data_IF_854595391497
#
_entry.id   IF_854595391497
#
_cell.length_a   1.000
_cell.length_b   1.000
_cell.length_c   1.000
_cell.angle_alpha   90.00
_cell.angle_beta   90.00
_cell.angle_gamma   90.00
#
_symmetry.space_group_name_H-M   'P 1'
#
loop_
_entity.id
_entity.type
_entity.pdbx_description
1 polymer ?
#
# COMPACT_ATOMS: atom_id res chain seq x y z
N UNK A 1 -19.69 6.75 3.46
CA UNK A 1 -17.78 6.46 2.89
C UNK A 1 -17.44 7.79 3.04
N UNK A 2 -17.62 8.59 2.05
CA UNK A 2 -17.88 9.85 1.51
C UNK A 2 -17.13 11.10 2.79
N UNK A 3 -17.96 10.58 3.55
CA UNK A 3 -17.94 11.79 4.86
C UNK A 3 -16.62 11.57 5.61
N UNK A 4 -16.56 10.56 6.10
CA UNK A 4 -15.62 10.06 6.73
C UNK A 4 -14.16 10.39 6.00
N UNK A 5 -14.35 9.87 4.93
CA UNK A 5 -12.69 9.94 3.94
C UNK A 5 -12.67 11.63 4.33
N UNK A 6 -13.48 12.37 3.65
CA UNK A 6 -13.21 13.87 3.35
C UNK A 6 -12.85 14.20 4.78
N UNK A 7 -13.57 14.06 6.25
CA UNK A 7 -13.26 14.40 7.41
C UNK A 7 -11.74 13.66 7.63
N UNK A 8 -11.16 12.96 7.74
CA UNK A 8 -9.60 12.54 7.88
C UNK A 8 -8.78 13.15 6.80
N UNK A 9 -9.26 13.49 5.59
CA UNK A 9 -8.75 14.49 4.49
C UNK A 9 -8.59 15.80 5.16
N UNK A 10 -9.54 16.08 5.36
CA UNK A 10 -9.28 17.49 6.20
C UNK A 10 -8.45 17.96 7.58
N UNK A 11 -8.70 17.13 8.47
CA UNK A 11 -7.61 16.69 9.73
C UNK A 11 -6.62 16.24 9.03
N UNK A 12 -6.37 15.42 8.45
CA UNK A 12 -4.65 15.10 7.79
C UNK A 12 -4.13 16.70 7.07
N UNK A 13 -4.84 17.26 6.21
CA UNK A 13 -4.77 18.55 5.89
C UNK A 13 -4.21 19.72 6.49
N UNK A 14 -4.77 19.84 7.95
CA UNK A 14 -4.92 20.63 8.80
C UNK A 14 -3.69 20.24 10.18
N UNK A 15 -3.19 18.85 10.03
CA UNK A 15 -2.12 18.48 10.97
C UNK A 15 -1.37 18.50 10.00
N UNK A 16 -1.08 18.01 9.02
CA UNK A 16 0.37 18.32 7.82
C UNK A 16 0.97 16.77 8.23
N UNK A 17 2.34 16.66 8.45
CA UNK A 17 3.06 16.01 8.50
C UNK A 17 3.26 14.65 9.81
N UNK A 18 2.64 15.32 10.70
CA UNK A 18 1.93 13.95 11.94
C UNK A 18 0.84 13.51 11.77
N UNK A 19 -0.33 13.97 11.07
CA UNK A 19 -1.06 13.71 10.75
C UNK A 19 -1.23 12.89 9.63
N UNK A 20 -0.37 13.15 8.65
CA UNK A 20 0.39 11.51 7.09
C UNK A 20 0.77 10.54 7.77
N UNK A 21 1.81 11.06 9.25
CA UNK A 21 2.35 9.82 9.84
C UNK A 21 1.49 9.05 10.74
N UNK A 22 0.42 9.63 11.25
CA UNK A 22 -0.56 8.64 12.06
C UNK A 22 -1.49 8.00 10.94
N UNK A 23 -1.91 8.48 9.99
CA UNK A 23 -2.58 7.83 8.54
C UNK A 23 -2.01 7.01 8.00
N UNK A 24 -0.63 6.52 7.64
CA UNK A 24 0.28 5.64 7.63
C UNK A 24 0.49 5.02 8.15
N UNK A 25 0.58 5.07 9.51
CA UNK A 25 0.50 3.86 10.95
C UNK A 25 -1.01 3.36 10.59
N UNK A 26 -2.18 3.69 10.51
CA UNK A 26 -3.25 2.65 10.72
C UNK A 26 -3.26 2.68 9.20
N UNK A 27 -3.15 2.74 8.21
CA UNK A 27 -3.27 2.12 7.18
C UNK A 27 -2.49 0.86 6.87
N UNK A 28 -1.00 0.84 7.21
CA UNK A 28 -0.40 -0.10 7.13
C UNK A 28 -0.21 -0.95 8.36
N UNK A 29 -1.29 -0.92 8.99
CA UNK A 29 -1.40 -1.72 10.55
C UNK A 29 -2.63 -2.59 10.32
N UNK A 30 -3.75 -2.08 10.65
CA UNK A 30 -5.38 -2.78 10.37
C UNK A 30 -6.61 -2.16 9.96
N UNK A 31 -6.50 -0.99 9.20
CA UNK A 31 -7.37 -0.56 8.19
C UNK A 31 -6.82 -0.93 7.64
N UNK A 32 -7.65 -1.47 6.21
CA UNK A 32 -7.01 -0.90 4.87
C UNK A 32 -7.95 0.02 4.51
N UNK A 33 -7.31 1.06 4.64
CA UNK A 33 -7.93 2.19 4.07
C UNK A 33 -7.13 2.26 2.59
N UNK A 34 -8.09 2.05 1.60
CA UNK A 34 -7.94 2.56 0.10
C UNK A 34 -7.14 3.21 -0.33
N UNK A 35 -6.03 3.86 -0.52
CA UNK A 35 -4.74 4.77 -0.70
C UNK A 35 -5.33 5.86 -0.64
N UNK A 36 -5.70 6.23 0.75
CA UNK A 36 -5.94 7.48 1.38
C UNK A 36 -4.51 8.18 1.85
N UNK A 37 -3.50 7.33 1.91
CA UNK A 37 -2.02 7.70 2.29
C UNK A 37 -1.22 8.56 1.30
N UNK A 38 -1.49 7.34 0.31
CA UNK A 38 -1.40 7.92 -1.18
C UNK A 38 -1.53 9.69 -1.56
N UNK A 39 -2.92 9.36 -1.54
CA UNK A 39 -3.30 11.02 -1.78
C UNK A 39 -3.40 11.59 -1.25
N UNK A 40 -3.12 11.15 0.26
CA UNK A 40 -2.81 12.61 1.06
C UNK A 40 -0.82 13.29 1.38
N UNK A 41 -0.51 12.19 0.42
CA UNK A 41 1.19 12.74 0.46
C UNK A 41 1.55 13.53 -0.87
N UNK A 42 0.61 12.88 -2.14
CA UNK A 42 0.22 14.08 -3.38
C UNK A 42 -0.27 15.65 -2.98
N UNK A 43 -1.33 15.50 -2.61
CA UNK A 43 -2.00 16.74 -1.92
C UNK A 43 -1.36 17.62 -0.98
N UNK A 44 -0.43 17.23 -0.15
CA UNK A 44 0.37 17.93 1.08
C UNK A 44 1.36 18.21 -0.12
N UNK A 45 1.97 18.27 -0.49
CA UNK A 45 3.25 17.93 -1.38
C UNK A 45 2.65 18.48 -2.72
N UNK A 46 1.51 18.89 -3.22
CA UNK A 46 1.10 19.93 -4.34
C UNK A 46 0.89 21.50 -3.68
N UNK A 47 0.66 21.36 -2.33
CA UNK A 47 0.39 22.53 -1.70
C UNK A 47 1.65 23.05 -1.06
N UNK A 48 2.77 22.64 -0.41
CA UNK A 48 3.69 22.75 -0.15
C UNK A 48 5.43 21.72 -0.66
N UNK A 49 5.06 22.17 -1.88
CA UNK A 49 6.36 21.20 -3.00
C UNK A 49 8.05 21.76 -2.23
N UNK A 50 7.91 22.44 -1.30
CA UNK A 50 9.55 22.66 -0.65
C UNK A 50 9.96 21.78 0.66
N UNK A 51 8.30 20.98 0.94
CA UNK A 51 8.20 19.94 2.16
C UNK A 51 7.94 18.71 1.88
N UNK A 52 8.43 18.40 0.47
CA UNK A 52 8.37 17.03 -0.45
C UNK A 52 9.14 15.79 0.22
N UNK A 53 10.18 16.11 0.85
CA UNK A 53 11.04 14.86 1.53
C UNK A 53 10.64 15.13 2.89
N UNK A 54 9.68 15.62 3.55
CA UNK A 54 9.32 15.99 5.14
C UNK A 54 7.73 15.10 4.77
N UNK A 55 6.93 15.10 4.31
CA UNK A 55 6.06 14.44 4.20
C UNK A 55 6.43 13.12 3.31
N UNK A 56 6.97 12.58 2.94
CA UNK A 56 7.24 11.55 2.06
C UNK A 56 8.37 10.50 3.45
N UNK A 57 8.90 11.41 4.12
CA UNK A 57 9.50 10.63 5.53
C UNK A 57 8.52 10.39 6.47
N UNK A 58 7.67 11.32 6.56
CA UNK A 58 6.54 10.74 7.38
C UNK A 58 6.06 9.77 6.93
N UNK A 59 5.42 9.65 5.77
CA UNK A 59 4.76 8.70 5.66
C UNK A 59 5.17 7.30 5.84
N UNK A 60 6.30 7.68 5.13
CA UNK A 60 7.79 6.31 5.44
C UNK A 60 7.78 5.47 6.72
N UNK A 61 7.72 6.78 7.88
CA UNK A 61 7.84 6.61 9.32
C UNK A 61 6.77 5.87 9.79
N UNK A 62 5.65 6.72 9.43
CA UNK A 62 4.10 6.00 9.96
C UNK A 62 4.07 4.74 9.06
N UNK A 63 4.19 4.57 7.86
CA UNK A 63 4.18 3.09 7.34
C UNK A 63 4.99 1.81 7.65
N UNK A 64 6.10 2.46 8.13
CA UNK A 64 7.01 1.37 8.78
C UNK A 64 6.59 0.83 10.36
N UNK A 65 6.19 1.88 10.78
CA UNK A 65 5.94 1.57 12.30
C UNK A 65 4.39 0.87 12.38
N UNK A 66 3.70 0.86 11.63
CA UNK A 66 2.55 0.17 11.17
C UNK A 66 2.62 -1.22 10.43
N UNK A 67 3.67 -1.16 9.92
CA UNK A 67 3.87 -2.77 9.67
C UNK A 67 5.07 -3.76 10.70
N UNK A 68 5.41 -2.50 11.25
CA UNK A 68 6.21 -3.12 12.68
C UNK A 68 5.16 -3.87 13.52
N UNK A 69 3.49 -3.48 13.89
CA UNK A 69 2.67 -3.62 14.55
C UNK A 69 2.35 -4.97 13.87
N UNK A 70 2.07 -5.14 12.69
CA UNK A 70 1.39 -6.54 11.92
C UNK A 70 2.82 -7.38 11.74
N UNK A 71 3.79 -7.11 11.77
CA UNK A 71 5.15 -7.90 11.84
C UNK A 71 5.01 -8.43 13.20
N UNK A 72 4.73 -7.98 14.32
CA UNK A 72 4.93 -8.35 15.70
C UNK A 72 3.78 -8.95 15.78
N UNK A 73 2.56 -8.96 15.40
CA UNK A 73 1.15 -9.49 15.87
C UNK A 73 1.54 -11.11 14.83
N UNK A 74 2.09 -10.91 13.61
CA UNK A 74 2.69 -12.20 13.27
C UNK A 74 3.42 -13.49 13.86
N UNK A 75 4.59 -12.74 14.40
CA UNK A 75 5.74 -12.70 15.07
C UNK A 75 4.95 -13.58 16.58
N UNK A 76 4.23 -13.20 17.35
CA UNK A 76 3.32 -13.44 18.29
C UNK A 76 2.26 -14.40 18.25
N UNK A 77 1.22 -14.28 17.10
CA UNK A 77 0.55 -15.03 16.88
C UNK A 77 0.52 -16.19 16.02
N UNK A 78 1.38 -16.43 15.41
CA UNK A 78 1.52 -17.00 14.43
C UNK A 78 1.19 -18.02 13.76
N UNK A 79 0.68 -19.14 13.19
CA UNK A 79 0.18 -19.24 11.78
C UNK A 79 -0.98 -19.03 11.89
N UNK A 80 -1.71 -19.67 12.85
CA UNK A 80 -3.12 -19.81 13.47
C UNK A 80 -4.10 -18.64 12.79
N UNK A 81 -3.51 -17.45 13.90
CA UNK A 81 -4.00 -15.61 13.14
C UNK A 81 -3.58 -15.35 12.12
N UNK A 82 -2.66 -15.98 11.60
CA UNK A 82 -2.46 -15.45 10.00
C UNK A 82 -3.36 -16.16 9.26
N UNK A 83 -3.69 -17.51 9.17
CA UNK A 83 -4.22 -18.52 8.19
C UNK A 83 -6.35 -17.61 8.89
N UNK A 84 -6.00 -17.50 9.61
CA UNK A 84 -7.42 -16.53 9.87
C UNK A 84 -7.99 -15.42 9.30
N UNK A 85 -6.82 -14.82 9.40
CA UNK A 85 -7.18 -13.32 8.91
C UNK A 85 -6.90 -13.01 7.29
N UNK A 86 -6.02 -14.11 6.73
CA UNK A 86 -5.86 -13.63 5.16
C UNK A 86 -5.79 -15.08 4.32
N UNK A 87 -6.68 -15.88 5.35
CA UNK A 87 -6.67 -17.18 4.54
C UNK A 87 -5.31 -18.47 4.27
N UNK A 88 -4.95 -19.32 4.23
CA UNK A 88 -4.10 -20.37 3.92
C UNK A 88 -3.38 -20.94 2.44
N UNK A 89 -4.35 -20.40 1.61
CA UNK A 89 -3.34 -20.34 0.34
C UNK A 89 -2.61 -19.76 -0.49
N UNK A 90 -2.88 -17.77 0.48
CA UNK A 90 -2.27 -16.49 0.39
C UNK A 90 -1.00 -16.79 1.60
N UNK A 91 -1.15 -17.53 2.58
CA UNK A 91 -0.18 -17.97 3.66
C UNK A 91 1.02 -18.62 2.88
N UNK A 92 0.78 -19.87 2.38
CA UNK A 92 1.72 -21.03 1.41
C UNK A 92 2.63 -20.28 0.46
N UNK A 93 1.77 -19.45 -0.76
CA UNK A 93 2.29 -18.84 -1.38
C UNK A 93 3.28 -17.69 -1.20
N UNK A 94 3.13 -17.36 0.06
CA UNK A 94 4.03 -16.05 -0.12
C UNK A 94 5.12 -16.65 1.33
N UNK A 95 4.62 -17.65 1.73
CA UNK A 95 5.85 -17.98 2.61
C UNK A 95 6.70 -18.94 0.95
N UNK A 96 6.25 -19.59 0.38
CA UNK A 96 7.26 -20.27 -0.79
C UNK A 96 7.85 -19.11 -1.71
N UNK A 97 7.45 -18.12 -1.93
CA UNK A 97 8.35 -16.52 -2.36
C UNK A 97 9.19 -16.22 -1.31
N UNK A 98 8.97 -16.58 -0.13
CA UNK A 98 9.68 -16.23 1.14
C UNK A 98 11.14 -16.98 0.92
N UNK A 99 11.15 -17.82 0.91
CA UNK A 99 12.07 -18.96 0.76
C UNK A 99 12.89 -19.14 -0.18
N UNK A 100 12.38 -18.91 -1.68
CA UNK A 100 12.79 -18.85 -2.54
C UNK A 100 13.66 -17.27 -2.78
N UNK A 101 13.36 -16.33 -2.77
CA UNK A 101 13.66 -14.71 -2.82
C UNK A 101 13.94 -13.94 -1.34
N UNK A 102 13.65 -14.35 -0.11
CA UNK A 102 13.97 -13.33 0.81
C UNK A 102 13.67 -12.43 1.18
N UNK A 103 14.90 -11.69 1.02
CA UNK A 103 14.14 -9.95 1.32
C UNK A 103 13.33 -9.47 0.15
N UNK A 104 13.57 -9.95 -1.08
CA UNK A 104 12.92 -9.60 -2.39
C UNK A 104 11.44 -9.79 -2.50
N UNK A 105 10.94 -10.74 -1.46
CA UNK A 105 9.74 -11.28 -1.33
C UNK A 105 8.95 -10.33 -0.60
N UNK A 106 9.40 -9.48 0.38
CA UNK A 106 8.84 -8.34 1.36
C UNK A 106 8.85 -6.90 0.09
N UNK A 107 10.38 -6.78 0.01
CA UNK A 107 10.89 -5.61 -1.09
C UNK A 107 9.42 -5.30 -2.14
N UNK A 108 9.94 -6.31 -2.98
CA UNK A 108 8.55 -6.31 -3.78
C UNK A 108 7.53 -5.70 -4.41
N UNK A 109 6.10 -6.54 -3.14
CA UNK A 109 5.04 -5.85 -2.76
C UNK A 109 4.76 -4.44 -2.19
N UNK A 110 5.99 -4.46 -1.29
CA UNK A 110 6.07 -3.22 -0.85
C UNK A 110 6.00 -1.99 -1.62
N UNK A 111 6.89 -1.81 -2.91
CA UNK A 111 6.63 -0.97 -3.69
C UNK A 111 5.82 -1.36 -4.97
N UNK A 112 4.98 -2.38 -4.91
CA UNK A 112 3.74 -2.23 -6.09
C UNK A 112 2.68 -1.81 -5.91
N UNK A 113 2.33 -1.20 -6.26
CA UNK A 113 0.61 -0.62 -6.14
C UNK A 113 -0.34 -1.51 -5.72
N UNK A 114 -1.31 -1.07 -5.24
CA UNK A 114 -2.54 -2.21 -5.00
C UNK A 114 -3.24 -2.78 -6.46
N UNK A 115 -3.89 -3.93 -6.93
CA UNK A 115 -3.86 -4.87 -5.50
C UNK A 115 -3.03 -5.89 -5.26
N UNK A 116 -1.11 -5.57 -4.75
CA UNK A 116 -0.60 -6.46 -4.28
C UNK A 116 -0.80 -6.90 -2.69
N UNK A 117 -0.70 -8.17 -2.27
CA UNK A 117 -0.73 -8.80 -1.10
C UNK A 117 0.36 -8.39 -0.21
N UNK A 118 0.47 -7.17 -0.19
CA UNK A 118 2.01 -6.32 0.33
C UNK A 118 1.48 -7.08 2.49
N UNK A 119 0.37 -6.53 2.82
CA UNK A 119 0.08 -6.93 4.34
C UNK A 119 0.86 -8.45 4.52
N UNK A 120 0.23 -9.42 3.82
CA UNK A 120 0.15 -10.63 3.97
C UNK A 120 1.81 -10.96 4.14
N UNK A 121 2.61 -10.72 3.11
CA UNK A 121 4.41 -10.67 3.30
C UNK A 121 4.76 -10.01 4.57
N UNK A 122 4.09 -8.77 4.77
CA UNK A 122 4.58 -8.57 6.09
C UNK A 122 4.21 -9.47 7.56
N UNK A 123 3.01 -10.04 7.40
CA UNK A 123 3.05 -10.95 8.41
C UNK A 123 3.34 -12.05 8.37
N UNK A 124 3.83 -12.65 7.20
CA UNK A 124 4.85 -14.15 6.90
C UNK A 124 5.85 -13.57 7.86
N UNK A 125 6.28 -12.46 7.25
CA UNK A 125 8.02 -11.81 7.99
C UNK A 125 8.21 -12.42 8.95
N UNK A 126 6.92 -11.54 10.09
CA UNK A 126 6.40 -11.96 11.20
C UNK A 126 6.62 -13.36 11.78
N UNK A 127 5.51 -14.20 11.21
CA UNK A 127 5.46 -15.65 11.45
C UNK A 127 6.98 -16.36 11.40
N UNK A 128 7.86 -16.37 9.84
CA UNK A 128 8.96 -16.94 10.12
C UNK A 128 10.23 -16.30 10.61
N UNK A 129 9.92 -15.06 11.28
CA UNK A 129 10.73 -14.66 12.43
C UNK A 129 12.22 -14.12 11.73
N UNK A 130 11.70 -13.31 10.89
CA UNK A 130 12.93 -12.31 10.17
C UNK A 130 13.16 -11.52 10.81
N UNK A 131 15.04 -10.84 10.86
CA UNK A 131 15.25 -10.41 12.07
C UNK A 131 14.49 -8.66 11.68
N UNK A 132 14.24 -8.15 12.98
CA UNK A 132 13.67 -6.88 13.11
C UNK A 132 14.32 -6.09 12.05
N UNK A 133 15.79 -6.01 12.53
CA UNK A 133 16.43 -4.89 11.82
C UNK A 133 16.42 -4.74 9.93
N UNK A 134 16.54 -5.85 9.56
CA UNK A 134 16.46 -7.03 8.24
C UNK A 134 15.06 -6.31 7.46
N UNK A 135 14.39 -6.67 8.53
CA UNK A 135 12.57 -6.30 8.01
C UNK A 135 12.35 -5.17 8.25
N UNK A 136 12.95 -3.60 9.20
CA UNK A 136 12.83 -2.51 9.11
C UNK A 136 13.29 -1.92 8.17
N UNK A 137 14.91 -2.47 7.61
CA UNK A 137 15.37 -1.32 6.02
C UNK A 137 14.97 -1.92 5.70
N UNK A 138 14.40 -2.92 4.95
CA UNK A 138 13.67 -3.27 3.74
C UNK A 138 12.54 -2.35 3.49
N UNK A 139 11.75 -2.40 4.40
CA UNK A 139 10.45 -1.79 4.71
C UNK A 139 10.67 -0.33 4.49
N UNK A 140 11.76 0.32 5.20
CA UNK A 140 12.02 1.90 4.95
C UNK A 140 12.12 2.12 3.36
N UNK A 141 13.26 1.40 3.08
CA UNK A 141 14.04 1.52 1.68
C UNK A 141 12.92 1.37 0.64
N UNK A 142 12.12 0.38 0.79
CA UNK A 142 10.65 0.20 -0.24
C UNK A 142 9.44 1.24 -0.26
N UNK A 143 9.02 1.80 0.77
CA UNK A 143 8.08 2.90 1.57
C UNK A 143 9.29 3.86 1.06
N UNK A 144 10.26 4.20 1.83
CA UNK A 144 10.60 5.58 0.96
C UNK A 144 10.82 5.92 -0.12
N UNK A 145 11.26 5.09 -0.62
CA UNK A 145 11.75 4.67 -2.08
C UNK A 145 10.20 5.21 -3.34
N UNK A 146 8.87 4.52 -2.43
CA UNK A 146 7.79 4.50 -3.27
C UNK A 146 7.11 6.27 -2.71
N UNK A 147 7.40 6.44 -1.40
CA UNK A 147 6.65 7.52 -1.26
C UNK A 147 7.29 8.61 -1.75
N UNK A 148 8.72 8.84 -1.83
CA UNK A 148 9.63 9.82 -2.25
C UNK A 148 9.25 10.06 -4.51
N UNK A 149 9.03 8.51 -4.55
CA UNK A 149 8.90 8.56 -5.99
C UNK A 149 7.25 9.11 -6.12
N UNK A 150 6.14 9.09 -5.32
CA UNK A 150 4.79 9.92 -5.64
C UNK A 150 5.38 11.07 -5.19
N UNK A 151 5.69 11.82 -4.18
CA UNK A 151 6.27 12.92 -4.07
C UNK A 151 6.70 13.97 -5.02
N UNK A 152 7.93 13.26 -5.78
CA UNK A 152 8.65 13.60 -7.24
C UNK A 152 7.24 13.82 -7.91
N UNK A 153 6.54 12.97 -8.56
CA UNK A 153 5.67 12.98 -8.89
C UNK A 153 4.69 14.37 -9.13
N UNK A 154 4.31 14.20 -7.59
CA UNK A 154 3.49 15.54 -7.21
C UNK A 154 3.87 16.76 -7.43
N UNK A 155 5.44 16.98 -7.26
CA UNK A 155 5.95 18.40 -7.43
C UNK A 155 5.57 18.65 -9.03
N UNK A 156 6.13 17.68 -9.53
CA UNK A 156 6.53 18.05 -11.52
C UNK A 156 5.39 18.27 -11.99
N UNK A 157 4.18 17.36 -11.86
CA UNK A 157 2.79 16.93 -12.71
C UNK A 157 1.51 17.22 -11.48
N UNK A 158 1.49 17.74 -10.42
CA UNK A 158 0.41 17.45 -9.74
C UNK A 158 -0.49 18.91 -10.14
N UNK A 159 0.26 20.21 -10.54
CA UNK A 159 -0.41 21.25 -10.66
C UNK A 159 -1.35 21.12 -12.36
N UNK A 160 -0.38 20.76 -12.95
CA UNK A 160 -0.94 19.69 -14.99
C UNK A 160 -1.83 18.93 -14.22
N UNK A 161 -1.95 18.17 -13.29
CA UNK A 161 -3.04 16.89 -12.73
C UNK A 161 -4.30 17.71 -12.68
N UNK A 162 -4.13 18.68 -11.52
CA UNK A 162 -5.09 19.30 -10.95
C UNK A 162 -6.09 20.54 -12.32
N UNK A 163 -5.17 20.82 -12.93
CA UNK A 163 -5.85 21.94 -14.32
C UNK A 163 -6.85 20.64 -15.20
N UNK A 164 -6.37 19.57 -15.32
CA UNK A 164 -6.41 18.80 -16.18
C UNK A 164 -8.00 18.07 -15.59
N UNK A 165 -8.12 17.81 -14.26
CA UNK A 165 -9.21 17.26 -13.61
C UNK A 165 -10.21 18.60 -13.40
N UNK A 166 -9.52 19.58 -13.19
CA UNK A 166 -10.43 20.78 -13.46
C UNK A 166 -11.21 21.12 -14.89
N UNK A 167 -10.81 21.07 -15.80
CA UNK A 167 -11.09 21.50 -16.93
C UNK A 167 -11.50 19.93 -17.73
N UNK A 168 -11.76 18.92 -17.44
CA UNK A 168 -11.88 17.52 -18.24
C UNK A 168 -12.49 16.92 -17.10
N UNK A 169 -13.13 17.05 -15.76
CA UNK A 169 -12.69 16.08 -14.78
C UNK A 169 -13.99 14.60 -15.16
N UNK A 170 -15.08 14.78 -16.35
CA UNK A 170 -15.62 13.88 -16.68
C UNK A 170 -15.16 13.44 -17.51
N UNK A 171 -13.90 13.97 -18.51
CA UNK A 171 -13.67 12.76 -19.17
C UNK A 171 -12.49 11.85 -18.42
N UNK A 172 -11.75 12.73 -17.41
CA UNK A 172 -10.56 11.91 -16.40
C UNK A 172 -11.46 10.69 -15.55
N UNK A 173 -12.64 11.27 -14.97
CA UNK A 173 -13.43 10.26 -14.37
C UNK A 173 -13.82 8.73 -14.91
N UNK A 174 -14.29 9.25 -16.43
CA UNK A 174 -14.44 7.88 -16.94
C UNK A 174 -13.10 7.06 -17.53
N UNK A 175 -12.32 7.88 -17.74
CA UNK A 175 -11.09 7.25 -18.34
C UNK A 175 -10.56 6.50 -17.05
N UNK A 176 -10.41 6.91 -15.92
CA UNK A 176 -9.88 5.87 -14.88
C UNK A 176 -11.27 5.01 -14.41
N UNK A 177 -12.27 5.07 -14.05
CA UNK A 177 -13.56 4.16 -14.59
C UNK A 177 -13.47 3.09 -15.48
N UNK A 178 -12.64 3.35 -16.64
CA UNK A 178 -12.55 2.48 -17.44
C UNK A 178 -11.67 1.49 -17.34
N UNK A 179 -10.31 2.60 -16.71
CA UNK A 179 -9.17 1.42 -16.70
C UNK A 179 -9.51 0.64 -15.41
N UNK A 180 -10.15 0.88 -14.42
CA UNK A 180 -10.89 0.55 -13.00
C UNK A 180 -11.34 -0.92 -13.59
N UNK A 181 -12.24 -0.66 -14.16
CA UNK A 181 -13.56 -1.81 -14.49
C UNK A 181 -12.21 -2.59 -15.52
N UNK A 182 -11.96 -1.93 -16.53
CA UNK A 182 -11.03 -2.87 -17.64
C UNK A 182 -9.96 -3.86 -16.57
N UNK A 183 -9.10 -3.22 -15.96
CA UNK A 183 -8.57 -4.05 -14.76
C UNK A 183 -9.10 -5.29 -13.96
N UNK A 184 -10.30 -4.74 -13.33
CA UNK A 184 -11.03 -5.55 -12.64
C UNK A 184 -11.28 -6.86 -13.45
N UNK A 185 -12.04 -6.27 -14.97
CA UNK A 185 -12.68 -7.35 -15.93
C UNK A 185 -11.24 -8.28 -16.29
N UNK A 186 -10.22 -7.80 -16.97
CA UNK A 186 -9.00 -8.48 -17.37
C UNK A 186 -8.56 -9.31 -16.31
N UNK A 187 -8.39 -8.80 -14.98
CA UNK A 187 -8.20 -9.89 -13.87
C UNK A 187 -9.55 -11.04 -13.82
N UNK A 188 -10.43 -10.99 -13.60
CA UNK A 188 -11.65 -12.14 -13.48
C UNK A 188 -11.49 -12.80 -14.57
N UNK A 189 -11.41 -12.33 -16.05
CA UNK A 189 -11.07 -13.14 -17.13
C UNK A 189 -9.69 -14.21 -16.59
N UNK A 190 -9.12 -13.31 -16.72
CA UNK A 190 -7.82 -14.19 -16.35
C UNK A 190 -7.54 -15.39 -15.02
N UNK A 191 -8.14 -14.85 -14.15
CA UNK A 191 -8.52 -15.66 -12.92
C UNK A 191 -9.83 -17.15 -13.99
N UNK A 192 -10.64 -16.76 -14.22
CA UNK A 192 -11.65 -17.93 -14.84
C UNK A 192 -10.55 -18.56 -15.73
N UNK A 193 -9.54 -18.44 -16.40
CA UNK A 193 -8.91 -18.97 -17.66
C UNK A 193 -8.09 -20.12 -16.45
N UNK A 194 -7.80 -19.13 -15.34
CA UNK A 194 -6.35 -20.68 -14.47
C UNK A 194 -7.67 -21.42 -13.49
N UNK A 195 -8.80 -21.37 -13.99
CA UNK A 195 -9.62 -22.36 -13.30
C UNK A 195 -10.17 -23.60 -14.64
N UNK A 196 -9.36 -24.09 -14.97
CA UNK A 196 -9.72 -25.36 -16.04
C UNK A 196 -9.36 -26.26 -14.97
N UNK A 197 -10.39 -27.55 -14.87
CA UNK A 197 -9.75 -28.58 -14.25
C UNK A 197 -9.31 -29.53 -14.10
N UNK A 198 -8.43 -30.55 -13.02
CA UNK A 198 -7.66 -31.43 -12.63
C UNK A 198 -8.57 -32.37 -12.78
N UNK A 199 -9.64 -32.60 -14.16
CA UNK A 199 -10.16 -34.37 -14.00
C UNK A 199 -9.31 -35.44 -15.35
N UNK A 200 -8.69 -35.98 -15.01
CA UNK A 200 -9.15 -37.24 -14.13
C UNK A 200 -8.97 -38.39 -15.41
N UNK A 201 -7.37 -38.31 -15.25
CA UNK A 201 -7.44 -39.94 -16.06
C UNK A 201 -6.83 -41.10 -15.42
#
# INVERSE_FOLDING_TARGET
MARIVAWVQSVALTIGGPGLFFIAFLDSSFLSLPEINDLLVVLLVIQHKERMLYYALMATLGSLAGCLVLYYIGRKGGAALARRRFGGRSMERALALYQRYGALAIAIPAVLPPPSPFKVFVLLAGIAGVPVLHFATVIALARGFRYTAEAWLAVRYGDQAIALIEENGRAVSIALAVVVIGSVLAWLIWRSRRREPVEGA
#
